data_IF_572979758071
#
_entry.id   IF_572979758071
#
_cell.length_a   1.000
_cell.length_b   1.000
_cell.length_c   1.000
_cell.angle_alpha   90.00
_cell.angle_beta   90.00
_cell.angle_gamma   90.00
#
_symmetry.space_group_name_H-M   'P 1'
#
loop_
_entity.id
_entity.type
_entity.pdbx_description
1 polymer ?
#
# COMPACT_ATOMS: atom_id res chain seq x y z
N UNK A 1 -14.39 -2.27 6.38
CA UNK A 1 -13.85 -1.43 7.21
C UNK A 1 -14.90 -0.85 7.47
N UNK A 2 -15.79 -0.31 6.17
CA UNK A 2 -16.87 0.11 6.04
C UNK A 2 -18.15 -0.19 6.62
N UNK A 3 -18.03 -2.06 6.54
CA UNK A 3 -19.14 -2.26 7.52
C UNK A 3 -19.06 -2.08 8.78
N UNK A 4 -17.73 -2.06 9.46
CA UNK A 4 -17.35 -1.88 10.95
C UNK A 4 -18.04 -0.98 11.60
N UNK A 5 -18.33 0.28 10.56
CA UNK A 5 -18.69 1.64 11.12
C UNK A 5 -20.43 1.70 10.81
N UNK A 6 -20.63 0.81 10.14
CA UNK A 6 -22.28 0.70 9.99
C UNK A 6 -22.42 1.63 8.57
N UNK A 7 -21.49 1.73 7.90
CA UNK A 7 -21.30 2.74 6.92
C UNK A 7 -21.90 2.24 5.49
N UNK A 8 -23.15 2.04 4.67
CA UNK A 8 -23.52 2.20 3.87
C UNK A 8 -22.74 2.10 2.48
N UNK A 9 -22.60 1.43 1.56
CA UNK A 9 -21.55 1.20 0.22
C UNK A 9 -22.10 0.73 -0.49
N UNK A 10 -22.01 0.91 -1.81
CA UNK A 10 -22.06 -0.29 -3.17
C UNK A 10 -20.93 -0.22 -3.68
N UNK A 11 -20.30 -1.39 -4.34
CA UNK A 11 -19.25 -1.62 -5.03
C UNK A 11 -19.60 -1.21 -6.57
N UNK A 12 -18.91 0.58 -7.01
CA UNK A 12 -19.53 1.13 -8.59
C UNK A 12 -18.24 0.25 -9.58
N UNK A 13 -16.89 -0.11 -9.24
CA UNK A 13 -16.27 -0.89 -10.45
C UNK A 13 -15.22 -1.53 -9.08
N UNK A 14 -14.71 -2.59 -10.14
CA UNK A 14 -13.80 -3.70 -9.27
C UNK A 14 -12.90 -4.10 -10.74
N UNK A 15 -11.34 -4.03 -10.12
CA UNK A 15 -10.68 -4.65 -11.40
C UNK A 15 -9.25 -4.96 -10.55
N UNK A 16 -8.40 -6.03 -10.63
CA UNK A 16 -7.09 -6.29 -10.30
C UNK A 16 -6.00 -5.46 -10.77
N UNK A 17 -6.65 -4.56 -11.65
CA UNK A 17 -5.09 -3.96 -12.26
C UNK A 17 -5.58 -2.11 -11.68
N UNK A 18 -4.21 -1.74 -10.83
CA UNK A 18 -4.33 -0.38 -10.07
C UNK A 18 -5.16 0.82 -11.13
N UNK A 19 -4.28 0.54 -12.22
CA UNK A 19 -4.96 1.95 -13.36
C UNK A 19 -6.63 1.60 -13.81
N UNK A 20 -6.89 0.37 -13.95
CA UNK A 20 -8.95 0.28 -13.92
C UNK A 20 -9.10 1.43 -12.38
N UNK A 21 -8.48 1.24 -11.30
CA UNK A 21 -9.43 1.78 -10.32
C UNK A 21 -8.79 3.09 -10.24
N UNK A 22 -7.78 3.99 -10.58
CA UNK A 22 -7.60 5.27 -10.41
C UNK A 22 -8.59 5.81 -11.81
N UNK A 23 -9.03 5.11 -13.00
CA UNK A 23 -9.65 5.84 -13.96
C UNK A 23 -11.08 5.59 -13.78
N UNK A 24 -11.62 5.21 -12.64
CA UNK A 24 -13.05 5.18 -11.88
C UNK A 24 -13.22 6.64 -10.89
N UNK A 25 -12.01 6.45 -10.51
CA UNK A 25 -11.69 7.86 -9.54
C UNK A 25 -11.27 9.23 -10.32
N UNK A 26 -11.11 9.27 -11.05
CA UNK A 26 -10.27 9.95 -11.99
C UNK A 26 -11.83 10.94 -13.10
N UNK A 27 -12.35 9.59 -13.27
CA UNK A 27 -14.00 10.16 -13.38
C UNK A 27 -15.11 10.43 -12.83
N UNK A 28 -14.76 10.51 -11.51
CA UNK A 28 -15.59 10.93 -10.47
C UNK A 28 -16.74 9.99 -10.03
N UNK A 29 -16.48 8.75 -10.46
CA UNK A 29 -17.76 7.52 -10.40
C UNK A 29 -17.30 6.34 -8.94
N UNK A 30 -16.17 6.86 -8.43
CA UNK A 30 -16.16 6.37 -7.02
C UNK A 30 -14.69 6.84 -6.41
N UNK A 31 -14.53 6.50 -5.27
CA UNK A 31 -13.39 6.84 -3.91
C UNK A 31 -13.04 5.45 -3.98
N UNK A 32 -11.99 5.17 -3.66
CA UNK A 32 -10.98 4.10 -3.21
C UNK A 32 -10.14 4.41 -1.91
N UNK A 33 -9.46 3.41 -1.67
CA UNK A 33 -8.27 2.97 -0.56
C UNK A 33 -7.18 3.02 -1.60
N UNK A 34 -6.52 4.09 -1.77
CA UNK A 34 -5.29 4.93 -2.59
C UNK A 34 -3.69 4.44 -1.55
N UNK A 35 -2.80 3.74 -2.36
CA UNK A 35 -1.74 4.19 -1.28
C UNK A 35 -1.27 5.74 -1.89
N UNK A 36 -0.73 6.45 -0.38
CA UNK A 36 -0.54 7.92 -0.30
C UNK A 36 0.67 8.53 -1.73
N UNK A 37 1.15 7.38 -1.73
CA UNK A 37 2.70 7.75 -2.86
C UNK A 37 1.96 7.96 -4.26
N UNK A 38 0.65 7.58 -4.39
CA UNK A 38 0.30 7.68 -6.12
C UNK A 38 -0.55 8.68 -5.96
N UNK A 39 -1.18 9.13 -5.05
CA UNK A 39 -2.31 10.22 -5.05
C UNK A 39 -1.45 11.75 -5.37
N UNK A 40 -1.89 11.61 -7.08
CA UNK A 40 -1.99 13.39 -7.76
C UNK A 40 -3.00 13.84 -8.31
N UNK A 41 -2.75 15.23 -8.38
CA UNK A 41 -3.69 15.68 -8.98
C UNK A 41 -4.18 15.23 -10.73
N UNK A 42 -5.42 14.37 -10.47
CA UNK A 42 -6.96 15.47 -9.97
C UNK A 42 -7.44 14.81 -8.53
N UNK A 43 -6.58 13.46 -8.11
CA UNK A 43 -7.05 13.39 -6.97
C UNK A 43 -6.63 14.00 -6.13
N UNK A 44 -7.94 13.61 -4.89
CA UNK A 44 -7.97 14.36 -3.39
C UNK A 44 -7.62 13.01 -2.27
N UNK A 45 -7.04 13.36 -1.46
CA UNK A 45 -7.69 12.30 -0.42
C UNK A 45 -8.58 12.96 0.41
N UNK A 46 -9.06 12.08 0.64
CA UNK A 46 -10.20 12.30 1.95
C UNK A 46 -10.04 12.00 3.10
N UNK A 47 -10.41 13.23 4.17
CA UNK A 47 -10.06 12.97 5.44
C UNK A 47 -11.01 12.47 6.28
N UNK A 48 -11.48 12.45 7.66
CA UNK A 48 -11.83 12.40 8.95
C UNK A 48 -13.03 12.83 8.17
N UNK A 49 -13.62 14.08 7.81
CA UNK A 49 -14.36 14.94 7.77
C UNK A 49 -15.90 14.41 7.09
N UNK A 50 -15.12 13.53 6.28
CA UNK A 50 -16.49 12.79 5.18
C UNK A 50 -17.24 11.31 5.96
N UNK A 51 -16.47 11.15 7.76
CA UNK A 51 -16.87 10.10 7.93
C UNK A 51 -16.38 8.44 7.72
N UNK A 52 -15.36 8.74 6.64
CA UNK A 52 -14.86 7.32 6.51
C UNK A 52 -13.13 6.88 7.41
N UNK A 53 -13.37 5.69 7.24
CA UNK A 53 -12.44 5.07 8.54
C UNK A 53 -10.85 5.45 7.79
N UNK A 54 -10.05 5.69 8.70
CA UNK A 54 -8.46 5.73 8.61
C UNK A 54 -7.89 4.48 7.86
N UNK A 55 -7.25 4.75 6.86
CA UNK A 55 -6.51 3.74 5.94
C UNK A 55 -5.81 2.86 6.58
N UNK A 56 -5.59 1.86 7.12
CA UNK A 56 -4.57 1.38 7.35
C UNK A 56 -2.66 1.44 6.86
N UNK A 57 -1.84 0.82 7.10
CA UNK A 57 -0.59 0.68 6.37
C UNK A 57 -0.59 -0.15 5.12
N UNK A 58 -0.09 0.36 3.96
CA UNK A 58 0.60 -0.16 3.27
C UNK A 58 1.89 -0.40 2.99
N UNK A 59 2.40 -1.69 3.21
CA UNK A 59 3.24 -2.45 3.38
C UNK A 59 4.22 -3.46 2.24
N UNK A 60 5.17 -2.71 1.92
CA UNK A 60 6.23 -3.50 1.01
C UNK A 60 7.31 -4.33 1.50
N UNK A 61 7.10 -5.40 1.14
CA UNK A 61 8.13 -6.70 1.74
C UNK A 61 9.28 -7.07 0.71
N UNK A 62 10.76 -6.61 1.27
CA UNK A 62 11.48 -7.60 0.17
C UNK A 62 12.00 -8.55 0.96
N UNK A 63 11.53 -10.19 0.21
CA UNK A 63 11.48 -11.30 0.47
C UNK A 63 12.46 -11.71 -0.76
N UNK A 64 13.19 -13.04 -0.13
CA UNK A 64 14.39 -13.44 -0.82
C UNK A 64 14.73 -14.85 -0.47
N UNK A 65 14.71 -15.60 -1.67
CA UNK A 65 14.46 -16.73 -1.83
C UNK A 65 16.02 -17.74 -1.74
N UNK A 66 15.92 -18.42 -1.54
CA UNK A 66 16.68 -19.70 -0.88
C UNK A 66 18.51 -19.65 -1.90
N UNK A 67 18.29 -19.30 -2.87
CA UNK A 67 19.38 -18.84 -3.93
C UNK A 67 20.07 -17.34 -3.42
N UNK A 68 21.52 -17.45 -3.21
CA UNK A 68 21.79 -16.57 -2.09
C UNK A 68 23.33 -16.13 -2.87
N UNK A 69 23.10 -15.86 -4.07
CA UNK A 69 24.46 -15.15 -4.53
C UNK A 69 24.61 -14.17 -4.65
N UNK A 70 26.05 -13.40 -4.42
CA UNK A 70 26.56 -12.43 -4.16
C UNK A 70 25.74 -11.22 -4.61
N UNK A 71 25.51 -11.11 -5.96
CA UNK A 71 24.55 -10.11 -6.75
C UNK A 71 23.16 -9.59 -5.95
N UNK A 72 22.25 -11.04 -5.54
CA UNK A 72 21.24 -11.27 -4.93
C UNK A 72 21.58 -10.29 -3.66
N UNK A 73 22.10 -10.69 -2.69
CA UNK A 73 22.86 -10.25 -1.60
C UNK A 73 23.17 -8.67 -1.82
N UNK A 74 23.71 -8.06 -2.42
CA UNK A 74 24.32 -6.56 -2.96
C UNK A 74 23.13 -5.79 -3.31
N UNK A 75 22.54 -6.56 -4.16
CA UNK A 75 20.59 -5.98 -4.49
C UNK A 75 19.76 -5.89 -3.39
N UNK A 76 19.85 -6.85 -2.41
CA UNK A 76 19.14 -7.04 -1.63
C UNK A 76 20.04 -5.61 -0.46
N UNK A 77 20.93 -5.49 -0.43
CA UNK A 77 21.58 -4.74 1.12
C UNK A 77 21.61 -2.97 0.22
N UNK A 78 21.30 -3.13 -1.01
CA UNK A 78 21.00 -1.80 -1.49
C UNK A 78 19.61 -1.51 -1.36
N UNK A 79 19.11 -2.32 -1.88
CA UNK A 79 17.36 -2.10 -1.71
C UNK A 79 16.86 -1.27 -0.16
N UNK A 80 17.75 -2.28 0.97
CA UNK A 80 17.30 -2.02 2.38
C UNK A 80 18.07 -0.62 2.82
N UNK A 81 19.34 -0.32 2.59
CA UNK A 81 20.28 0.87 2.20
C UNK A 81 19.36 2.56 1.72
N UNK A 82 18.64 2.22 0.41
CA UNK A 82 17.57 3.12 -0.33
C UNK A 82 16.42 3.30 0.40
N UNK A 83 15.58 2.53 1.45
CA UNK A 83 14.67 2.51 2.18
C UNK A 83 15.36 3.24 3.19
N UNK A 84 16.09 2.84 4.13
CA UNK A 84 16.43 3.40 5.22
C UNK A 84 16.82 4.88 5.16
N UNK A 85 17.18 5.11 4.15
CA UNK A 85 17.67 6.90 3.78
C UNK A 85 16.08 7.46 3.04
N UNK A 86 15.14 6.83 2.14
CA UNK A 86 13.79 6.96 2.10
C UNK A 86 13.31 7.60 3.35
N UNK A 87 13.60 6.61 4.05
CA UNK A 87 12.68 6.77 5.64
C UNK A 87 13.21 8.08 6.44
N UNK A 88 14.46 8.39 6.63
CA UNK A 88 15.53 9.52 7.16
C UNK A 88 14.91 10.74 6.75
N UNK A 89 14.62 10.58 5.55
CA UNK A 89 14.26 12.21 4.61
C UNK A 89 12.85 12.71 4.85
N UNK A 90 12.11 11.13 4.99
CA UNK A 90 10.41 11.51 4.77
C UNK A 90 9.66 11.13 5.88
N UNK A 91 10.50 11.30 6.95
CA UNK A 91 9.97 11.12 8.33
C UNK A 91 8.95 9.69 8.95
N UNK A 92 9.20 8.31 8.16
CA UNK A 92 8.81 7.14 8.20
C UNK A 92 8.48 6.81 9.02
N UNK A 93 7.63 5.81 9.71
CA UNK A 93 7.08 5.52 10.74
C UNK A 93 8.01 3.73 10.75
N UNK A 94 8.59 3.45 12.10
CA UNK A 94 8.90 1.86 12.40
C UNK A 94 8.08 1.26 12.34
N UNK A 95 8.05 0.22 11.19
CA UNK A 95 7.19 -1.01 11.16
C UNK A 95 7.46 -1.91 12.20
N UNK A 96 6.18 -2.28 13.16
CA UNK A 96 6.46 -3.55 14.33
C UNK A 96 6.84 -5.03 13.75
N UNK A 97 7.47 -5.35 14.40
CA UNK A 97 8.32 -6.69 13.50
C UNK A 97 7.16 -7.60 13.39
N UNK A 98 7.39 -7.94 11.54
CA UNK A 98 6.37 -8.57 11.30
C UNK A 98 6.54 -10.56 11.58
N UNK A 99 5.74 -11.12 12.54
CA UNK A 99 5.57 -12.26 12.61
C UNK A 99 6.44 -12.92 11.12
N UNK A 100 6.82 -13.89 11.15
CA UNK A 100 7.11 -15.02 9.84
C UNK A 100 5.73 -15.14 8.62
N UNK A 101 5.47 -15.35 8.16
CA UNK A 101 4.77 -15.94 6.84
C UNK A 101 4.82 -17.07 6.70
N UNK A 102 3.89 -17.50 7.47
CA UNK A 102 3.40 -19.29 7.22
C UNK A 102 2.37 -19.71 6.00
N UNK A 103 3.80 -20.05 5.51
CA UNK A 103 3.51 -20.54 4.05
C UNK A 103 2.81 -21.94 3.73
N UNK A 104 1.63 -21.97 3.55
CA UNK A 104 1.06 -23.78 3.17
C UNK A 104 1.57 -23.86 1.84
N UNK A 105 2.70 -24.65 1.74
CA UNK A 105 2.51 -25.34 0.19
C UNK A 105 1.37 -26.35 0.04
N UNK A 106 0.73 -25.83 -1.01
CA UNK A 106 -0.21 -26.88 -1.38
C UNK A 106 0.35 -27.77 -2.63
#
# INVERSE_FOLDING_TARGET
>A
ALDRIGRGYRIAYSSEQTSGQEAAMIADLAIAPYPASLVRPPLQRLDGQYGLPQLGDYRINLLRGSNRSDAVEVLAAQVIAAFAEYRSRFGGHRPEASKEPTWHAG
#
